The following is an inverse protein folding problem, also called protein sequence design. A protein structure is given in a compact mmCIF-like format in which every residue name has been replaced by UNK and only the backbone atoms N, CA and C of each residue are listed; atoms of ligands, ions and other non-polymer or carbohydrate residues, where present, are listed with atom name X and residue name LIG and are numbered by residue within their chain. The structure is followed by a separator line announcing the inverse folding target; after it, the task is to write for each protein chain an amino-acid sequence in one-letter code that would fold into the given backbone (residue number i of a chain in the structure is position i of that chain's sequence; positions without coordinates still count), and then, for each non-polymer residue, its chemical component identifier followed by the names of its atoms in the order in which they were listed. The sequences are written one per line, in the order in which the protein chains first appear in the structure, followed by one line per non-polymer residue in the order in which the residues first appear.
data_IF_636798631014
#
_entry.id   IF_636798631014
#
_cell.length_a   1.000
_cell.length_b   1.000
_cell.length_c   1.000
_cell.angle_alpha   90.00
_cell.angle_beta   90.00
_cell.angle_gamma   90.00
#
_symmetry.space_group_name_H-M   'P 1'
#
loop_
_entity.id
_entity.type
_entity.pdbx_description
1 polymer ?
#
# COMPACT_ATOMS: atom_id res chain seq x y z
N UNK A 1 -13.86 -7.16 17.68
CA UNK A 1 -15.42 -6.97 16.60
C UNK A 1 -14.46 -5.60 15.88
N UNK A 2 -13.67 -6.12 14.78
CA UNK A 2 -12.74 -5.52 13.55
C UNK A 2 -13.63 -4.22 13.14
N UNK A 3 -13.61 -3.15 13.30
CA UNK A 3 -14.45 -1.88 13.26
C UNK A 3 -14.52 -1.73 11.40
N UNK A 4 -13.59 -2.28 10.41
CA UNK A 4 -13.27 -1.78 9.47
C UNK A 4 -13.56 -3.42 8.38
N UNK A 5 -13.38 -4.20 9.14
CA UNK A 5 -14.07 -5.70 8.51
C UNK A 5 -12.92 -5.88 7.19
N UNK A 6 -13.99 -5.96 6.38
CA UNK A 6 -13.20 -6.31 4.97
C UNK A 6 -12.80 -5.06 3.79
N UNK A 7 -13.18 -3.97 4.93
CA UNK A 7 -12.73 -2.60 3.90
C UNK A 7 -11.38 -2.51 4.11
N UNK A 8 -10.79 -3.11 4.80
CA UNK A 8 -8.92 -2.67 5.06
C UNK A 8 -8.74 -4.06 4.32
N UNK A 9 -7.53 -3.69 3.58
CA UNK A 9 -6.38 -4.71 2.85
C UNK A 9 -5.59 -4.32 3.43
N UNK A 10 -4.33 -5.19 4.37
CA UNK A 10 -2.88 -4.75 4.30
C UNK A 10 -2.04 -5.67 3.08
N UNK A 11 -1.37 -5.03 2.63
CA UNK A 11 -0.87 -5.78 1.30
C UNK A 11 0.85 -5.44 1.39
N UNK A 12 1.42 -6.58 0.81
CA UNK A 12 3.05 -6.28 0.72
C UNK A 12 3.11 -4.88 0.05
N UNK A 13 4.70 -4.67 0.18
CA UNK A 13 4.70 -3.23 -0.36
C UNK A 13 5.20 -3.54 -2.08
N UNK A 14 5.79 -4.95 -2.49
CA UNK A 14 5.83 -5.60 -3.81
C UNK A 14 4.92 -5.58 -4.79
N UNK A 15 3.67 -5.37 -4.65
CA UNK A 15 2.04 -5.28 -4.72
C UNK A 15 2.68 -3.96 -6.49
N UNK A 16 3.22 -3.10 -4.89
CA UNK A 16 3.36 -1.74 -5.59
C UNK A 16 4.59 -1.10 -6.30
N UNK A 17 5.56 -1.93 -5.90
CA UNK A 17 6.96 -1.95 -6.86
C UNK A 17 7.15 -2.30 -8.37
N UNK A 18 8.17 -1.88 -9.25
CA UNK A 18 8.34 -2.55 -10.76
C UNK A 18 8.72 -3.80 -10.00
N UNK A 19 8.46 -4.73 -11.21
CA UNK A 19 8.63 -6.03 -11.45
C UNK A 19 9.36 -6.08 -12.48
N UNK A 20 10.15 -7.08 -12.41
CA UNK A 20 10.88 -7.13 -13.92
C UNK A 20 10.46 -8.49 -14.52
N UNK A 21 8.92 -9.03 -14.19
CA UNK A 21 8.43 -9.99 -14.75
C UNK A 21 6.61 -9.72 -14.70
N UNK A 22 5.95 -10.25 -15.80
CA UNK A 22 4.86 -10.12 -16.09
C UNK A 22 3.98 -11.30 -15.75
N UNK A 23 4.38 -12.01 -14.15
CA UNK A 23 3.22 -13.03 -13.52
C UNK A 23 2.13 -12.43 -13.51
N UNK A 24 1.15 -13.56 -13.01
CA UNK A 24 -0.28 -13.23 -13.10
C UNK A 24 -0.69 -12.39 -11.39
N UNK A 25 -1.49 -10.93 -11.70
CA UNK A 25 -1.78 -10.09 -10.37
C UNK A 25 -2.50 -10.50 -9.87
N UNK A 26 -2.81 -11.46 -9.24
CA UNK A 26 -3.73 -12.25 -8.17
C UNK A 26 -3.75 -11.06 -6.98
N UNK A 27 -2.88 -10.66 -6.50
CA UNK A 27 -2.48 -9.48 -5.63
C UNK A 27 -3.47 -8.09 -6.03
N UNK A 28 -3.29 -7.86 -6.82
CA UNK A 28 -4.35 -6.59 -7.61
C UNK A 28 -6.00 -7.54 -7.31
N UNK A 29 -6.80 -8.53 -7.64
CA UNK A 29 -7.41 -8.84 -8.03
C UNK A 29 -8.32 -9.14 -6.32
N UNK A 30 -7.24 -9.58 -5.41
CA UNK A 30 -7.31 -9.17 -3.67
C UNK A 30 -7.83 -7.83 -3.55
N UNK A 31 -7.78 -6.96 -4.14
CA UNK A 31 -8.27 -5.12 -4.23
C UNK A 31 -9.31 -4.74 -3.93
N UNK A 32 -10.01 -5.39 -5.20
CA UNK A 32 -11.41 -5.32 -5.40
C UNK A 32 -12.23 -4.98 -4.68
N UNK A 33 -12.91 -4.17 -3.89
CA UNK A 33 -14.36 -3.96 -3.39
C UNK A 33 -13.56 -3.30 -1.83
N UNK A 34 -12.35 -3.06 -1.92
CA UNK A 34 -11.12 -2.91 -0.64
C UNK A 34 -11.52 -0.61 -0.91
N UNK A 35 -11.61 -0.26 0.40
CA UNK A 35 -11.19 1.39 0.61
C UNK A 35 -9.97 1.70 1.72
N UNK A 36 -9.57 1.22 2.02
CA UNK A 36 -7.77 1.26 2.74
C UNK A 36 -7.40 0.47 2.01
N UNK A 37 -6.32 0.12 1.86
CA UNK A 37 -5.29 -0.31 1.37
C UNK A 37 -4.23 -0.16 2.28
N UNK A 38 -3.28 -0.80 2.94
CA UNK A 38 -2.16 -0.15 4.20
C UNK A 38 -0.87 -1.24 3.61
N UNK A 39 0.45 -0.78 3.83
CA UNK A 39 1.51 -1.35 3.19
C UNK A 39 2.66 -1.61 4.19
N UNK A 40 3.51 -1.86 4.66
CA UNK A 40 4.68 -1.57 5.47
C UNK A 40 5.87 -2.49 4.92
N UNK A 41 7.10 -2.30 5.19
CA UNK A 41 7.99 -2.79 4.40
C UNK A 41 8.25 -2.20 2.95
N UNK A 42 8.91 -0.96 2.56
CA UNK A 42 10.36 -0.85 1.69
C UNK A 42 11.13 -1.79 1.94
N UNK A 43 11.50 -2.64 1.40
CA UNK A 43 12.87 -3.74 1.47
C UNK A 43 13.63 -2.12 0.79
N UNK A 44 14.61 -1.90 1.05
CA UNK A 44 15.98 -1.04 1.19
C UNK A 44 16.06 -0.97 -0.58
N UNK A 45 15.89 0.30 -1.22
CA UNK A 45 16.02 0.49 -2.36
C UNK A 45 14.54 0.28 -3.51
N UNK A 46 13.57 -0.29 -2.96
CA UNK A 46 12.47 -0.65 -3.90
C UNK A 46 12.37 0.80 -5.14
N UNK A 47 11.56 0.36 -6.00
CA UNK A 47 11.57 1.85 -6.61
C UNK A 47 10.01 1.21 -7.39
N UNK A 48 9.04 2.72 -6.78
CA UNK A 48 7.81 2.52 -6.95
C UNK A 48 7.30 2.21 -8.41
N UNK A 49 6.22 1.63 -9.17
CA UNK A 49 5.77 1.07 -10.30
C UNK A 49 5.46 2.34 -10.38
N UNK A 50 5.59 3.62 -11.25
CA UNK A 50 5.29 4.57 -11.48
C UNK A 50 3.74 5.16 -12.59
N UNK A 51 3.84 4.42 -13.53
CA UNK A 51 2.42 3.70 -14.37
C UNK A 51 0.96 3.16 -13.38
N UNK A 52 1.28 2.17 -12.45
CA UNK A 52 0.48 1.84 -11.60
C UNK A 52 -0.16 2.43 -10.53
N UNK A 53 0.84 3.06 -9.91
CA UNK A 53 0.55 4.48 -8.75
C UNK A 53 -0.20 5.21 -9.40
N UNK A 54 -0.30 6.11 -10.90
CA UNK A 54 -0.99 6.75 -11.80
C UNK A 54 -2.48 6.19 -11.74
N UNK A 55 -2.40 4.57 -12.21
CA UNK A 55 -3.68 3.99 -12.74
C UNK A 55 -4.81 3.60 -11.32
N UNK A 56 -3.89 3.47 -10.55
CA UNK A 56 -4.78 3.56 -8.52
C UNK A 56 -5.09 4.91 -8.40
N UNK A 57 -4.22 5.62 -8.56
CA UNK A 57 -4.87 7.58 -8.03
C UNK A 57 -5.51 8.11 -9.25
N UNK A 58 -5.60 7.52 -10.52
CA UNK A 58 -5.87 8.04 -11.78
C UNK A 58 -7.65 7.91 -12.11
N UNK A 59 -8.32 6.67 -11.59
CA UNK A 59 -9.85 6.07 -11.69
C UNK A 59 -9.63 5.85 -12.70
N UNK A 60 -8.75 4.92 -13.60
CA UNK A 60 -8.39 4.03 -14.21
C UNK A 60 -9.11 2.76 -14.11
N UNK A 61 -9.77 2.27 -14.95
CA UNK A 61 -9.97 1.01 -14.79
C UNK A 61 -8.49 -0.38 -14.68
N UNK A 62 -8.65 -1.12 -13.98
CA UNK A 62 -7.69 -2.25 -13.71
C UNK A 62 -8.32 -3.42 -14.25
N UNK A 63 -7.57 -4.44 -15.68
CA UNK A 63 -7.88 -5.57 -15.22
C UNK A 63 -6.70 -6.44 -14.59
N UNK A 64 -7.91 -7.46 -14.02
CA UNK A 64 -6.67 -8.72 -13.37
C UNK A 64 -7.70 -9.66 -13.33
N UNK A 65 -6.84 -10.87 -12.53
CA UNK A 65 -7.62 -12.40 -12.73
C UNK A 65 -7.19 -13.09 -10.92
N UNK A 66 -8.37 -13.46 -10.28
CA UNK A 66 -7.95 -14.77 -9.44
C UNK A 66 -7.28 -15.89 -10.25
N UNK A 67 -6.20 -16.89 -9.38
CA UNK A 67 -5.52 -17.57 -9.78
C UNK A 67 -6.68 -18.84 -10.32
N UNK A 68 -6.69 -19.10 -11.95
CA UNK A 68 -7.41 -20.37 -12.42
C UNK A 68 -9.10 -19.70 -12.54
N UNK A 69 -9.20 -18.48 -12.64
CA UNK A 69 -10.18 -17.64 -12.35
C UNK A 69 -10.47 -16.59 -14.05
N UNK A 70 -11.55 -16.59 -14.27
CA UNK A 70 -12.13 -15.30 -15.14
C UNK A 70 -11.14 -14.00 -15.07
N UNK A 71 -10.89 -13.09 -15.96
CA UNK A 71 -10.42 -11.84 -16.08
C UNK A 71 -11.78 -10.94 -15.33
N UNK A 72 -11.57 -10.12 -14.76
CA UNK A 72 -12.33 -9.09 -14.36
C UNK A 72 -11.82 -7.51 -14.40
N UNK A 73 -12.68 -6.38 -14.85
CA UNK A 73 -12.34 -4.96 -14.45
C UNK A 73 -12.66 -4.33 -13.66
N UNK A 74 -12.12 -3.68 -12.75
CA UNK A 74 -12.71 -2.54 -11.96
C UNK A 74 -12.05 -1.43 -11.68
N UNK A 75 -12.82 -0.30 -11.05
CA UNK A 75 -12.05 0.61 -11.00
C UNK A 75 -11.85 1.01 -9.43
N UNK A 76 -10.61 1.54 -8.66
CA UNK A 76 -10.19 1.47 -7.60
C UNK A 76 -11.11 2.49 -6.78
N UNK A 77 -11.31 1.97 -5.80
CA UNK A 77 -12.19 2.49 -4.62
C UNK A 77 -11.61 2.62 -3.41
N UNK A 78 -10.14 2.38 -3.28
CA UNK A 78 -9.47 2.39 -2.22
C UNK A 78 -8.12 3.32 -1.87
N UNK A 79 -7.91 4.08 -0.52
CA UNK A 79 -7.08 4.95 -0.16
C UNK A 79 -5.87 4.05 -0.06
N UNK A 80 -4.60 4.18 -0.91
CA UNK A 80 -3.43 3.61 -0.13
C UNK A 80 -2.34 4.43 0.61
N UNK A 81 -2.29 3.62 1.62
CA UNK A 81 -0.82 3.94 3.15
C UNK A 81 -0.11 3.61 3.08
N UNK A 82 0.95 3.89 2.81
CA UNK A 82 2.79 3.27 2.92
C UNK A 82 2.92 3.66 4.13
N UNK A 83 3.62 3.03 5.08
CA UNK A 83 4.59 3.48 6.10
C UNK A 83 5.63 2.68 5.71
N UNK A 84 6.56 3.43 5.49
CA UNK A 84 7.87 3.38 4.83
C UNK A 84 9.02 4.08 6.18
N UNK A 85 10.18 3.28 6.32
CA UNK A 85 11.29 4.23 7.21
C UNK A 85 11.94 4.89 6.19
N UNK A 86 12.31 4.23 5.17
CA UNK A 86 13.32 4.85 4.01
C UNK A 86 12.37 5.70 3.35
N UNK A 87 12.73 7.09 2.62
CA UNK A 87 11.88 7.34 1.68
C UNK A 87 11.76 6.40 -0.14
N UNK A 88 11.00 6.16 -0.62
CA UNK A 88 10.54 5.72 -1.61
C UNK A 88 11.52 6.47 -2.83
N UNK A 89 12.42 5.15 -3.40
CA UNK A 89 12.56 6.20 -4.83
C UNK A 89 11.69 6.15 -5.62
N UNK A 90 11.01 7.49 -6.18
CA UNK A 90 10.05 7.88 -7.61
C UNK A 90 11.12 7.86 -8.52
N UNK A 91 11.02 7.52 -9.75
CA UNK A 91 11.48 7.64 -11.12
C UNK A 91 11.52 9.28 -11.36
N UNK A 92 12.99 9.77 -11.29
CA UNK A 92 13.09 10.91 -11.81
C UNK A 92 11.60 11.72 -13.12
N UNK A 93 11.64 10.59 -14.26
CA UNK A 93 11.24 11.26 -14.87
C UNK A 93 9.39 11.45 -15.00
N UNK A 94 9.00 10.96 -13.51
CA UNK A 94 7.85 10.81 -13.47
C UNK A 94 7.35 11.98 -12.47
N UNK A 95 7.37 13.08 -12.69
CA UNK A 95 6.81 14.22 -12.11
C UNK A 95 5.57 14.44 -11.79
N UNK A 96 4.59 13.97 -12.49
CA UNK A 96 3.27 13.88 -12.39
C UNK A 96 2.78 12.76 -11.19
N UNK A 97 3.59 12.01 -10.62
CA UNK A 97 3.37 10.97 -9.03
C UNK A 97 3.66 11.94 -7.93
N UNK A 98 4.52 12.86 -8.23
CA UNK A 98 4.68 14.11 -7.15
C UNK A 98 3.37 14.69 -6.59
N UNK A 99 2.70 14.90 -7.56
CA UNK A 99 1.37 15.56 -7.21
C UNK A 99 0.05 14.21 -6.67
N UNK A 100 0.68 13.22 -7.01
CA UNK A 100 -0.84 12.12 -6.23
C UNK A 100 -0.27 11.93 -4.94
N UNK A 101 0.99 11.65 -4.79
CA UNK A 101 1.50 11.13 -3.24
C UNK A 101 1.76 12.07 -2.01
N UNK A 102 1.37 12.23 -1.08
CA UNK A 102 1.57 13.42 0.30
C UNK A 102 2.82 11.93 0.70
N UNK A 103 3.36 12.90 1.50
CA UNK A 103 4.55 12.22 2.71
C UNK A 103 4.35 12.93 3.90
N UNK A 104 3.97 11.99 4.75
CA UNK A 104 4.02 12.52 5.85
C UNK A 104 5.04 11.86 7.19
N UNK A 105 6.14 13.43 7.39
CA UNK A 105 6.93 13.10 7.67
C UNK A 105 6.46 12.20 9.56
N UNK A 106 7.45 11.27 9.80
CA UNK A 106 7.04 10.94 11.58
C UNK A 106 8.58 11.25 11.77
N UNK A 107 8.64 12.31 12.39
CA UNK A 107 10.24 12.96 12.45
C UNK A 107 10.92 12.91 14.39
N UNK A 108 9.91 12.36 14.96
CA UNK A 108 9.71 12.07 16.28
C UNK A 108 10.55 11.10 16.89
N UNK A 109 11.39 10.27 17.16
CA UNK A 109 11.95 9.36 18.36
C UNK A 109 11.43 9.11 19.10
N UNK A 110 10.58 8.22 19.99
CA UNK A 110 10.40 7.90 21.47
C UNK A 110 11.88 6.99 21.79
N UNK A 111 12.29 8.13 23.12
CA UNK A 111 13.06 7.41 23.76
C UNK A 111 12.93 6.54 24.60
N UNK A 112 14.13 4.98 24.87
CA UNK A 112 13.44 3.78 24.93
C UNK A 112 12.84 3.42 26.22
N UNK A 113 13.20 4.96 27.23
CA UNK A 113 13.04 5.06 28.73
C UNK A 113 11.74 5.58 28.66
N UNK A 114 10.93 6.63 27.92
CA UNK A 114 9.62 7.02 28.01
C UNK A 114 8.99 6.00 27.13
N UNK A 115 9.29 4.43 26.56
CA UNK A 115 8.35 3.71 26.14
C UNK A 115 7.82 2.94 27.11
N UNK A 116 6.68 3.32 27.60
CA UNK A 116 5.85 2.79 28.71
C UNK A 116 5.00 1.79 28.31
N UNK A 117 5.71 0.30 28.73
CA UNK A 117 5.43 -0.71 28.21
C UNK A 117 3.94 -1.60 28.42
N UNK A 118 3.69 -1.13 29.43
CA UNK A 118 2.15 -0.95 29.94
C UNK A 118 0.96 -0.21 29.06
N UNK A 119 1.43 0.78 28.57
CA UNK A 119 0.18 1.32 27.16
C UNK A 119 0.46 0.81 26.36
N UNK A 120 1.63 -0.05 25.70
CA UNK A 120 1.43 -0.72 24.20
C UNK A 120 0.53 -2.07 24.04
N UNK A 121 0.71 -2.33 25.51
CA UNK A 121 -0.43 -3.93 25.55
C UNK A 121 -1.52 -3.64 25.62
N UNK A 122 -2.08 -2.45 25.63
CA UNK A 122 -4.15 -2.23 25.96
C UNK A 122 -4.34 -1.64 24.55
N UNK A 123 -3.00 -1.49 23.69
CA UNK A 123 -3.29 -1.03 22.06
C UNK A 123 -3.79 -2.28 20.95
N UNK A 124 -3.07 -3.75 22.24
CA UNK A 124 -2.60 -5.04 21.05
C UNK A 124 -3.58 -6.23 21.40
N UNK A 125 -4.41 -5.78 22.56
CA UNK A 125 -5.80 -6.89 22.31
C UNK A 125 -7.28 -6.46 22.44
N UNK A 126 -7.37 -5.29 21.69
CA UNK A 126 -9.11 -4.99 21.56
C UNK A 126 -9.13 -4.85 20.22
N UNK A 127 -8.35 -5.65 19.02
CA UNK A 127 -9.19 -6.05 17.83
C UNK A 127 -9.06 -7.42 17.64
#
# INVERSE_FOLDING_TARGET
MQFMGDYIKPQTTRVFMERQNDGVRNDLAGLHDRRLVTTSEIGKHGILDAPMIKEFTGGDPITCRFLYKESFTYIPKFKLIMAVNDRPNLSQKDSAIWQRVKMIPFTVRIPDDEINKSQLRAKSKSL
#
